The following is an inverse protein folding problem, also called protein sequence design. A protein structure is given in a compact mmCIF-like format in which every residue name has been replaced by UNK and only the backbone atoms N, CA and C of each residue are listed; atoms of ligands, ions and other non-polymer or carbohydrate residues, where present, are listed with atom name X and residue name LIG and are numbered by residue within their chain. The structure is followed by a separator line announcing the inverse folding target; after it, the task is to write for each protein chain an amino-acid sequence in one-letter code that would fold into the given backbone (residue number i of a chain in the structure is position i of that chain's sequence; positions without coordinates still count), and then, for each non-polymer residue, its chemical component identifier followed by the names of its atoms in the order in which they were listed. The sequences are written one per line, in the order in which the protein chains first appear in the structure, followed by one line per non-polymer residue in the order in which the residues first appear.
data_IF_104354950882
#
_entry.id   IF_104354950882
#
_cell.length_a   1.000
_cell.length_b   1.000
_cell.length_c   1.000
_cell.angle_alpha   90.00
_cell.angle_beta   90.00
_cell.angle_gamma   90.00
#
_symmetry.space_group_name_H-M   'P 1'
#
loop_
_entity.id
_entity.type
_entity.pdbx_description
1 polymer ?
#
# COMPACT_ATOMS: atom_id res chain seq x y z
N UNK A 1 -2.22 -29.24 4.21
CA UNK A 1 -1.29 -29.07 3.66
C UNK A 1 -1.05 -28.49 2.41
N UNK A 2 -1.79 -29.86 1.13
CA UNK A 2 -1.79 -29.27 -0.10
C UNK A 2 -2.65 -28.17 -0.23
N UNK A 3 -3.50 -28.21 -0.02
CA UNK A 3 -4.63 -27.20 -0.02
C UNK A 3 -4.18 -25.78 0.47
N UNK A 4 -3.31 -25.79 1.48
CA UNK A 4 -2.26 -24.37 2.02
C UNK A 4 -1.41 -23.66 0.90
N UNK A 5 -0.48 -24.83 0.15
CA UNK A 5 0.24 -24.51 -0.48
C UNK A 5 -0.44 -24.13 -2.44
N UNK A 6 -1.40 -24.92 -2.54
CA UNK A 6 -2.37 -24.46 -3.57
C UNK A 6 -2.80 -22.93 -3.47
N UNK A 7 -3.49 -22.71 -2.16
CA UNK A 7 -3.89 -21.45 -2.09
C UNK A 7 -3.01 -20.20 -2.17
N UNK A 8 -1.62 -20.61 -1.41
CA UNK A 8 -0.75 -19.36 -1.85
C UNK A 8 -0.25 -19.02 -3.09
N UNK A 9 0.11 -20.46 -4.06
CA UNK A 9 0.19 -20.15 -5.32
C UNK A 9 -0.22 -19.49 -5.86
N UNK A 10 -1.69 -20.17 -5.54
CA UNK A 10 -3.16 -18.74 -6.40
C UNK A 10 -2.39 -17.66 -5.89
N UNK A 11 -2.30 -16.97 -4.86
CA UNK A 11 -2.34 -16.06 -4.65
C UNK A 11 -1.46 -15.40 -5.09
N UNK A 12 -0.02 -15.75 -5.04
CA UNK A 12 0.84 -15.19 -6.23
C UNK A 12 0.60 -14.81 -7.43
N UNK A 13 0.01 -16.10 -8.28
CA UNK A 13 -0.45 -15.91 -9.60
C UNK A 13 -1.31 -14.58 -10.10
N UNK A 14 -2.09 -14.35 -8.35
CA UNK A 14 -3.14 -13.20 -8.81
C UNK A 14 -2.89 -12.27 -8.77
N UNK A 15 -1.49 -11.88 -8.21
CA UNK A 15 -0.48 -10.40 -7.45
C UNK A 15 -0.02 -10.58 -9.23
N UNK A 16 0.84 -11.73 -9.79
CA UNK A 16 1.29 -11.30 -10.71
C UNK A 16 0.12 -10.82 -11.88
N UNK A 17 -0.85 -11.86 -12.14
CA UNK A 17 -2.30 -11.06 -12.67
C UNK A 17 -2.70 -9.81 -12.63
N UNK A 18 -2.50 -9.46 -11.35
CA UNK A 18 -2.66 -7.83 -11.27
C UNK A 18 -1.49 -6.95 -11.72
N UNK A 19 -0.47 -7.41 -11.48
CA UNK A 19 1.18 -6.33 -12.16
C UNK A 19 0.66 -6.44 -13.67
N UNK A 20 0.05 -7.69 -14.61
CA UNK A 20 0.58 -8.26 -15.93
C UNK A 20 -1.11 -6.92 -16.25
N UNK A 21 -2.11 -7.33 -15.78
CA UNK A 21 -3.50 -6.51 -15.85
C UNK A 21 -3.28 -4.63 -15.82
N UNK A 22 -2.03 -4.65 -14.89
CA UNK A 22 -1.82 -2.95 -14.49
C UNK A 22 -1.20 -2.51 -15.89
N UNK A 23 -0.06 -3.50 -16.13
CA UNK A 23 0.82 -3.28 -17.83
C UNK A 23 -0.18 -3.07 -18.43
N UNK A 24 -1.02 -3.78 -18.82
CA UNK A 24 -2.06 -3.90 -20.16
C UNK A 24 -2.86 -2.66 -20.49
N UNK A 25 -3.54 -2.57 -18.99
CA UNK A 25 -4.33 -1.25 -18.94
C UNK A 25 -3.84 0.32 -19.49
N UNK A 26 -2.29 0.23 -18.86
CA UNK A 26 -1.67 1.24 -18.97
C UNK A 26 -1.32 1.62 -20.82
N UNK A 27 -0.99 0.49 -21.07
CA UNK A 27 -0.71 0.33 -22.71
C UNK A 27 -1.73 0.61 -23.47
N UNK A 28 -2.77 0.06 -23.08
CA UNK A 28 -4.26 0.21 -24.07
C UNK A 28 -4.38 1.57 -24.17
N UNK A 29 -4.72 2.12 -22.65
CA UNK A 29 -5.49 3.41 -22.86
C UNK A 29 -4.50 4.44 -23.19
N UNK A 30 -2.81 4.58 -23.01
CA UNK A 30 -2.27 5.03 -23.74
C UNK A 30 -2.23 5.22 -25.51
N UNK A 31 -2.14 3.40 -25.70
CA UNK A 31 -2.19 4.12 -27.35
C UNK A 31 -3.51 4.33 -27.86
N UNK A 32 -4.50 4.24 -27.01
CA UNK A 32 -6.10 5.11 -27.02
C UNK A 32 -5.76 6.44 -27.23
N UNK A 33 -5.59 7.55 -26.48
CA UNK A 33 -5.15 8.71 -25.54
C UNK A 33 -4.33 9.17 -26.72
N UNK A 34 -3.59 8.60 -27.95
CA UNK A 34 -2.42 8.94 -28.61
C UNK A 34 -3.09 9.23 -30.18
N UNK A 35 -4.43 7.72 -30.22
CA UNK A 35 -4.65 8.18 -31.41
C UNK A 35 -6.21 9.07 -31.16
N UNK A 36 -6.58 9.39 -30.05
CA UNK A 36 -7.39 10.65 -29.54
C UNK A 36 -7.08 11.50 -30.12
N UNK A 37 -5.71 11.99 -29.56
CA UNK A 37 -5.07 13.15 -30.11
C UNK A 37 -4.91 13.26 -31.47
N UNK A 38 -4.62 12.39 -31.94
CA UNK A 38 -4.24 12.07 -33.45
C UNK A 38 -5.63 12.37 -34.74
N UNK A 39 -6.25 11.97 -34.41
CA UNK A 39 -7.71 11.55 -35.39
C UNK A 39 -9.16 12.83 -34.40
N UNK A 40 -9.01 13.10 -33.56
CA UNK A 40 -9.70 13.57 -32.63
C UNK A 40 -10.11 14.97 -31.77
N UNK A 41 -8.24 15.12 -32.39
CA UNK A 41 -8.16 16.57 -31.32
C UNK A 41 -8.48 16.50 -29.78
N UNK A 42 -7.91 15.35 -29.15
CA UNK A 42 -7.78 15.47 -27.95
C UNK A 42 -6.91 16.05 -27.38
N UNK A 43 -6.96 16.85 -26.25
CA UNK A 43 -6.11 17.43 -25.59
C UNK A 43 -6.06 17.70 -23.80
N UNK A 44 -5.70 16.34 -23.50
CA UNK A 44 -5.67 15.99 -22.19
C UNK A 44 -4.62 16.45 -21.55
N UNK A 45 -5.00 17.36 -20.27
CA UNK A 45 -4.04 17.66 -19.06
C UNK A 45 -3.43 16.33 -18.43
N UNK A 46 -2.10 16.76 -17.97
CA UNK A 46 -1.28 15.80 -17.30
C UNK A 46 -1.81 14.73 -16.41
N UNK A 47 -2.91 15.84 -15.65
CA UNK A 47 -3.25 14.76 -14.45
C UNK A 47 -4.93 14.54 -14.84
N UNK A 48 -5.22 14.87 -15.70
CA UNK A 48 -6.09 14.44 -16.55
C UNK A 48 -5.86 13.03 -17.06
N UNK A 49 -4.85 12.92 -17.89
CA UNK A 49 -4.12 11.63 -18.80
C UNK A 49 -3.62 10.70 -17.57
N UNK A 50 -3.23 11.16 -16.17
CA UNK A 50 -2.92 10.19 -14.82
C UNK A 50 -4.43 9.86 -14.17
N UNK A 51 -5.63 10.69 -14.19
CA UNK A 51 -6.21 9.86 -13.86
C UNK A 51 -7.14 8.89 -14.52
N UNK A 52 -7.28 9.11 -16.04
CA UNK A 52 -7.65 7.84 -16.96
C UNK A 52 -6.96 6.93 -17.10
N UNK A 53 -5.49 6.58 -17.12
CA UNK A 53 -4.37 5.79 -16.75
C UNK A 53 -4.64 5.14 -15.30
N UNK A 54 -4.48 5.65 -14.51
CA UNK A 54 -4.85 4.75 -12.94
C UNK A 54 -6.43 4.49 -12.91
N UNK A 55 -7.18 4.56 -14.00
CA UNK A 55 -9.10 4.33 -13.42
C UNK A 55 -8.43 3.12 -14.51
N UNK A 56 -7.92 3.14 -16.17
CA UNK A 56 -7.77 1.93 -16.60
C UNK A 56 -6.73 0.70 -15.92
N UNK A 57 -5.51 1.05 -15.54
CA UNK A 57 -5.21 0.26 -14.39
C UNK A 57 -5.75 -0.23 -13.51
N UNK A 58 -6.84 -0.23 -12.34
CA UNK A 58 -7.42 -0.75 -11.83
C UNK A 58 -8.66 -1.42 -12.75
N UNK A 59 -9.22 -1.12 -13.85
CA UNK A 59 -10.01 -1.43 -14.76
C UNK A 59 -10.07 -3.26 -15.04
N UNK A 60 -8.74 -3.23 -15.13
CA UNK A 60 -7.79 -4.26 -15.94
C UNK A 60 -7.31 -5.01 -14.95
N UNK A 61 -6.55 -5.00 -13.95
CA UNK A 61 -6.00 -5.37 -12.80
C UNK A 61 -6.60 -6.23 -12.09
N UNK A 62 -7.71 -5.45 -12.02
CA UNK A 62 -9.09 -5.97 -10.29
C UNK A 62 -9.27 -7.19 -10.59
N UNK A 63 -9.78 -7.20 -11.70
CA UNK A 63 -10.70 -7.97 -12.58
C UNK A 63 -9.36 -9.54 -12.68
N UNK A 64 -8.42 -8.99 -13.31
CA UNK A 64 -7.91 -10.61 -13.23
C UNK A 64 -7.43 -11.21 -12.14
N UNK A 65 -7.21 -10.22 -11.54
CA UNK A 65 -6.87 -11.08 -10.20
C UNK A 65 -7.84 -11.33 -9.42
N UNK A 66 -9.12 -11.02 -9.45
CA UNK A 66 -10.04 -11.48 -9.23
C UNK A 66 -10.47 -12.68 -9.59
N UNK A 67 -10.38 -13.18 -11.08
CA UNK A 67 -10.73 -14.21 -11.96
C UNK A 67 -9.15 -15.12 -11.46
N UNK A 68 -8.00 -14.98 -11.56
CA UNK A 68 -7.29 -15.53 -11.15
C UNK A 68 -7.36 -17.10 -9.74
N UNK A 69 -7.83 -15.45 -8.12
CA UNK A 69 -8.53 -15.96 -6.99
C UNK A 69 -9.65 -16.20 -6.79
N UNK A 70 -11.19 -16.01 -7.38
CA UNK A 70 -12.03 -16.62 -7.09
C UNK A 70 -11.81 -18.29 -6.65
N UNK A 71 -11.54 -18.48 -7.56
CA UNK A 71 -11.38 -20.24 -7.18
C UNK A 71 -11.16 -20.87 -5.81
N UNK A 72 -10.43 -20.12 -5.21
CA UNK A 72 -10.03 -20.28 -3.66
C UNK A 72 -10.81 -19.76 -3.23
N UNK A 73 -11.77 -21.01 -1.70
CA UNK A 73 -12.56 -20.46 -1.39
C UNK A 73 -12.37 -19.40 -0.28
N UNK A 74 -13.72 -18.62 0.39
CA UNK A 74 -13.31 -17.20 0.88
C UNK A 74 -14.07 -18.05 2.36
N UNK A 75 -13.20 -17.80 3.43
CA UNK A 75 -13.11 -17.77 4.72
C UNK A 75 -13.05 -16.41 5.71
N UNK A 76 -13.91 -15.64 5.69
CA UNK A 76 -13.99 -14.16 6.23
C UNK A 76 -13.49 -14.74 7.72
N UNK A 77 -13.01 -13.63 8.33
CA UNK A 77 -12.48 -13.81 9.74
C UNK A 77 -13.65 -13.46 10.69
N UNK A 78 -13.66 -13.75 12.05
CA UNK A 78 -15.16 -13.62 12.73
C UNK A 78 -15.06 -11.55 13.09
N UNK A 79 -15.98 -11.44 13.18
CA UNK A 79 -16.37 -9.85 13.34
C UNK A 79 -16.36 -9.43 15.15
N UNK A 80 -14.81 -8.48 15.39
CA UNK A 80 -15.23 -7.85 16.23
C UNK A 80 -15.35 -6.76 15.86
N UNK A 81 -16.21 -5.98 16.96
CA UNK A 81 -16.40 -4.21 16.93
C UNK A 81 -15.44 -3.78 17.54
N UNK A 82 -14.87 -2.88 17.56
CA UNK A 82 -13.74 -2.27 17.97
C UNK A 82 -14.23 -1.00 18.34
N UNK A 83 -14.13 -0.42 19.78
CA UNK A 83 -14.88 0.80 19.80
C UNK A 83 -13.83 1.66 19.58
N UNK A 84 -13.90 3.40 19.13
CA UNK A 84 -13.66 4.31 18.91
C UNK A 84 -12.21 4.77 19.71
N UNK A 85 -11.90 4.85 20.93
CA UNK A 85 -11.11 4.89 21.42
C UNK A 85 -10.12 3.76 21.36
N UNK A 86 -10.19 3.11 20.98
CA UNK A 86 -9.44 1.30 20.17
C UNK A 86 -8.63 1.74 18.57
N UNK A 87 -9.82 1.90 17.96
CA UNK A 87 -9.21 2.73 16.70
C UNK A 87 -8.25 4.04 16.72
N UNK A 88 -8.61 4.99 17.45
CA UNK A 88 -7.69 6.08 17.64
C UNK A 88 -6.40 5.56 18.18
N UNK A 89 -6.38 4.92 19.08
CA UNK A 89 -5.07 4.28 19.55
C UNK A 89 -4.29 3.61 18.95
N UNK A 90 -4.82 2.54 17.62
CA UNK A 90 -4.45 2.03 16.82
C UNK A 90 -3.83 2.99 15.59
N UNK A 91 -4.62 3.93 15.38
CA UNK A 91 -4.11 5.29 14.30
C UNK A 91 -2.68 5.78 14.75
N UNK A 92 -2.98 6.31 15.81
CA UNK A 92 -1.09 6.84 17.02
C UNK A 92 -0.41 5.99 16.47
N UNK A 93 -0.71 4.55 17.38
CA UNK A 93 0.65 3.51 16.95
C UNK A 93 1.22 3.36 15.51
N UNK A 94 0.02 3.32 14.35
CA UNK A 94 0.34 3.15 12.97
C UNK A 94 1.06 3.97 12.66
N UNK A 95 1.07 5.53 12.95
CA UNK A 95 1.52 6.57 12.78
C UNK A 95 2.73 6.72 12.94
N UNK A 96 3.74 6.59 13.88
CA UNK A 96 4.96 5.92 15.10
C UNK A 96 5.18 5.20 13.87
N UNK A 97 4.60 3.72 13.28
CA UNK A 97 5.40 2.72 12.84
C UNK A 97 5.66 3.03 10.99
N UNK A 98 4.79 4.05 10.29
CA UNK A 98 4.56 4.42 9.14
C UNK A 98 6.11 5.56 9.01
N UNK A 99 6.51 6.87 10.22
CA UNK A 99 6.98 7.45 10.39
C UNK A 99 8.85 7.25 10.82
N UNK A 100 8.74 5.78 11.37
CA UNK A 100 9.93 4.76 11.32
C UNK A 100 10.04 4.54 10.30
N UNK A 101 9.57 3.81 9.64
CA UNK A 101 9.52 3.55 8.07
C UNK A 101 9.82 4.31 7.28
N UNK A 102 9.20 4.98 7.00
CA UNK A 102 10.02 6.31 6.30
C UNK A 102 10.75 6.73 6.35
N UNK A 103 11.69 6.76 7.83
CA UNK A 103 13.04 7.18 8.00
C UNK A 103 13.92 6.32 7.38
N UNK A 104 13.39 4.87 7.98
CA UNK A 104 14.54 3.71 7.54
C UNK A 104 14.90 4.02 6.19
N UNK A 105 13.36 4.01 5.16
CA UNK A 105 13.56 3.78 3.88
C UNK A 105 14.26 4.98 3.27
N UNK A 106 13.89 6.73 3.51
CA UNK A 106 14.79 7.82 3.11
C UNK A 106 16.63 7.33 3.77
N UNK A 107 16.92 6.53 4.74
CA UNK A 107 18.22 6.42 4.85
C UNK A 107 18.67 5.42 4.28
N UNK A 108 18.40 4.34 3.69
CA UNK A 108 18.37 3.98 3.17
C UNK A 108 18.99 3.83 1.69
N UNK A 109 17.44 5.18 1.28
CA UNK A 109 17.70 5.73 -0.53
C UNK A 109 18.73 6.79 -0.21
N UNK A 110 19.41 7.73 0.49
CA UNK A 110 20.37 8.49 0.81
C UNK A 110 21.51 7.50 0.99
N UNK A 111 21.58 6.37 1.02
CA UNK A 111 22.96 5.75 1.09
C UNK A 111 23.14 5.24 -0.54
N UNK A 112 21.68 4.60 -0.69
CA UNK A 112 22.12 3.90 -2.53
C UNK A 112 22.57 4.94 -3.49
N UNK A 113 21.68 6.33 -3.17
CA UNK A 113 22.10 7.34 -3.89
C UNK A 113 23.30 7.74 -4.15
N UNK A 114 23.66 8.06 -2.36
CA UNK A 114 25.59 8.56 -2.33
C UNK A 114 26.19 7.48 -3.21
N UNK A 115 26.14 6.29 -3.72
CA UNK A 115 27.02 5.48 -4.05
C UNK A 115 26.65 5.12 -5.61
N UNK A 116 25.28 5.51 -6.35
CA UNK A 116 24.88 5.67 -7.49
C UNK A 116 25.13 6.09 -8.34
N UNK A 117 25.49 5.97 -9.93
CA UNK A 117 26.22 7.07 -10.71
C UNK A 117 25.03 7.47 -11.27
N UNK A 118 23.49 7.12 -11.03
CA UNK A 118 22.56 7.45 -11.39
C UNK A 118 21.17 7.14 -10.08
N UNK A 119 20.99 8.65 -9.28
CA UNK A 119 20.62 8.52 -8.18
C UNK A 119 19.07 8.40 -8.69
N UNK A 120 18.16 7.50 -8.15
CA UNK A 120 16.74 7.46 -8.12
C UNK A 120 16.01 8.82 -7.37
N UNK A 121 14.98 9.23 -7.86
CA UNK A 121 13.98 10.10 -7.55
C UNK A 121 12.70 9.67 -6.69
N UNK A 122 12.25 9.66 -5.41
CA UNK A 122 11.26 9.48 -4.90
C UNK A 122 10.07 10.35 -5.97
N UNK A 123 9.67 9.32 -6.63
CA UNK A 123 8.41 9.00 -7.50
C UNK A 123 7.48 9.36 -6.85
N UNK A 124 6.72 9.42 -5.51
CA UNK A 124 5.90 9.87 -4.41
C UNK A 124 6.00 11.23 -4.34
N UNK A 125 6.60 11.80 -3.82
CA UNK A 125 7.32 13.41 -4.15
C UNK A 125 7.00 14.01 -5.49
N UNK A 126 7.64 13.33 -6.73
CA UNK A 126 7.65 13.91 -8.08
C UNK A 126 5.60 13.93 -8.39
N UNK A 127 4.96 12.65 -7.97
CA UNK A 127 3.65 12.64 -8.58
C UNK A 127 2.51 14.00 -7.56
N UNK A 128 3.23 14.34 -6.63
CA UNK A 128 2.85 15.16 -5.60
C UNK A 128 2.68 16.43 -6.14
N UNK A 129 4.01 16.68 -6.41
CA UNK A 129 4.17 18.00 -7.45
C UNK A 129 3.77 18.28 -8.45
N UNK A 130 3.06 17.39 -9.38
CA UNK A 130 2.45 17.28 -10.51
C UNK A 130 1.31 17.10 -10.68
N UNK A 131 0.83 17.00 -9.59
CA UNK A 131 -0.89 16.51 -9.79
C UNK A 131 -1.90 17.58 -8.86
N UNK A 132 -2.79 18.14 -9.30
CA UNK A 132 -3.42 19.21 -8.77
C UNK A 132 -4.28 18.06 -7.45
N UNK A 133 -4.65 19.10 -6.47
CA UNK A 133 -5.14 18.49 -5.47
C UNK A 133 -6.82 17.65 -5.54
N UNK A 134 -7.15 18.04 -6.24
CA UNK A 134 -8.83 17.44 -6.55
C UNK A 134 -8.11 15.46 -7.27
N UNK A 135 -7.17 16.04 -7.91
CA UNK A 135 -6.36 14.50 -8.25
C UNK A 135 -6.03 13.56 -7.41
N UNK A 136 -5.11 14.03 -6.62
CA UNK A 136 -4.56 13.31 -5.93
C UNK A 136 -5.51 13.08 -4.83
N UNK A 137 -6.91 13.62 -4.05
CA UNK A 137 -8.07 13.25 -3.13
C UNK A 137 -8.54 11.91 -3.83
N UNK A 138 -9.20 12.42 -4.40
CA UNK A 138 -9.41 11.28 -5.57
C UNK A 138 -8.81 9.63 -5.89
N UNK A 139 -7.84 10.00 -6.79
CA UNK A 139 -6.85 8.90 -7.06
C UNK A 139 -6.10 8.02 -5.84
N UNK A 140 -5.39 9.24 -4.86
CA UNK A 140 -4.67 8.41 -4.10
C UNK A 140 -5.04 8.33 -2.32
N UNK A 141 -5.64 9.19 -2.35
CA UNK A 141 -6.52 9.43 -0.92
C UNK A 141 -7.96 8.53 -0.90
N UNK A 142 -8.67 8.14 -2.28
CA UNK A 142 -9.87 7.59 -2.23
C UNK A 142 -9.68 6.31 -2.88
N UNK A 143 -9.88 6.41 -3.94
CA UNK A 143 -9.42 5.35 -4.95
C UNK A 143 -8.49 3.90 -4.95
N UNK A 144 -7.43 4.49 -4.75
CA UNK A 144 -6.17 3.56 -4.09
C UNK A 144 -6.52 2.81 -3.34
N UNK A 145 -6.67 3.62 -1.81
CA UNK A 145 -6.83 2.87 -0.24
C UNK A 145 -8.44 1.76 -0.22
N UNK A 146 -9.36 2.38 -1.51
CA UNK A 146 -10.80 1.12 -1.49
C UNK A 146 -10.20 0.00 -2.26
N UNK A 147 -9.27 0.05 -3.29
CA UNK A 147 -9.35 -0.95 -3.96
C UNK A 147 -8.12 -1.85 -3.43
N UNK A 148 -7.10 -1.22 -3.05
CA UNK A 148 -5.91 -1.91 -2.33
C UNK A 148 -6.42 -2.95 -1.24
N UNK A 149 -7.07 -2.03 -0.48
CA UNK A 149 -7.74 -3.19 0.74
C UNK A 149 -9.18 -4.02 0.55
N UNK A 150 -9.61 -3.50 -0.81
CA UNK A 150 -10.36 -5.22 -1.24
C UNK A 150 -9.74 -6.15 -1.58
N UNK A 151 -8.20 -6.23 -2.50
CA UNK A 151 -7.53 -7.37 -2.56
C UNK A 151 -6.69 -7.29 -1.21
N UNK A 152 -6.01 -6.98 -0.74
CA UNK A 152 -5.25 -7.36 0.03
C UNK A 152 -5.90 -7.76 1.42
N UNK A 153 -7.13 -6.92 1.75
CA UNK A 153 -7.49 -7.95 3.06
C UNK A 153 -8.87 -8.48 2.73
N UNK A 154 -9.87 -8.09 1.86
CA UNK A 154 -10.97 -8.68 1.43
C UNK A 154 -10.85 -10.10 0.70
N UNK A 155 -10.52 -9.75 0.22
CA UNK A 155 -10.18 -11.04 -1.11
C UNK A 155 -8.81 -11.75 -1.10
N UNK A 156 -7.22 -11.44 -0.11
CA UNK A 156 -6.51 -12.14 0.21
C UNK A 156 -7.03 -12.84 1.44
N UNK A 157 -6.80 -12.04 2.54
CA UNK A 157 -7.01 -12.84 3.97
C UNK A 157 -7.92 -13.81 4.04
N UNK A 158 -9.98 -13.38 3.52
CA UNK A 158 -10.31 -14.15 3.65
C UNK A 158 -10.40 -15.51 3.33
N UNK A 159 -9.32 -15.47 2.38
CA UNK A 159 -8.67 -16.90 1.79
C UNK A 159 -7.37 -17.65 2.15
N UNK A 160 -6.76 -17.08 2.67
CA UNK A 160 -5.45 -17.38 3.25
C UNK A 160 -5.03 -17.64 4.96
N UNK A 161 -6.14 -16.38 5.37
CA UNK A 161 -6.46 -16.27 6.64
C UNK A 161 -6.38 -17.65 7.47
N UNK A 162 -7.65 -18.70 7.13
CA UNK A 162 -7.71 -19.80 7.35
C UNK A 162 -6.59 -20.77 7.60
N UNK A 163 -5.20 -20.67 7.03
CA UNK A 163 -4.40 -21.21 7.59
C UNK A 163 -3.22 -20.58 8.59
N UNK A 164 -3.42 -19.92 9.16
CA UNK A 164 -2.97 -19.11 9.95
C UNK A 164 -2.66 -17.75 10.19
N UNK A 165 -3.00 -17.07 11.23
CA UNK A 165 -3.18 -15.35 11.08
C UNK A 165 -2.27 -14.48 11.02
N UNK A 166 -1.12 -15.10 11.62
CA UNK A 166 0.22 -14.56 11.89
C UNK A 166 1.13 -14.40 10.85
N UNK A 167 0.94 -15.53 9.72
CA UNK A 167 1.24 -16.58 8.49
C UNK A 167 0.87 -14.99 7.25
N UNK A 168 -0.84 -15.04 7.30
CA UNK A 168 -1.67 -14.09 6.67
C UNK A 168 -1.23 -12.87 6.66
N UNK A 169 -0.69 -12.10 7.78
CA UNK A 169 -0.67 -11.08 8.14
C UNK A 169 0.50 -10.57 7.83
N UNK A 170 1.56 -11.52 7.39
CA UNK A 170 3.30 -11.23 6.90
C UNK A 170 2.97 -11.40 5.56
N UNK A 171 2.57 -12.21 4.87
CA UNK A 171 2.34 -12.51 3.87
C UNK A 171 1.39 -11.17 3.10
N UNK A 172 0.73 -10.56 3.56
CA UNK A 172 -0.02 -9.31 3.02
C UNK A 172 0.48 -7.88 3.28
N UNK A 173 1.63 -8.05 4.22
CA UNK A 173 2.49 -6.94 4.64
C UNK A 173 3.51 -6.59 3.72
N UNK A 174 3.90 -7.76 3.60
CA UNK A 174 5.23 -7.88 2.16
C UNK A 174 5.00 -7.34 1.36
N UNK A 175 4.15 -8.39 0.59
CA UNK A 175 3.24 -8.26 -0.65
C UNK A 175 2.65 -6.68 -0.85
N UNK A 176 2.30 -6.20 0.41
CA UNK A 176 1.53 -4.56 0.14
C UNK A 176 2.86 -4.18 -0.09
N UNK A 177 3.81 -4.04 0.83
CA UNK A 177 5.25 -3.25 0.62
C UNK A 177 5.95 -3.64 -0.95
N UNK A 178 6.06 -4.54 -1.17
CA UNK A 178 6.77 -4.67 -2.40
C UNK A 178 6.12 -3.94 -3.22
N UNK A 179 4.49 -4.21 -3.17
CA UNK A 179 3.76 -3.90 -4.46
C UNK A 179 4.05 -2.15 -4.54
N UNK A 180 4.53 -1.53 -4.00
CA UNK A 180 4.86 -0.13 -3.93
C UNK A 180 5.97 0.20 -5.06
N UNK A 181 6.98 -0.97 -5.03
CA UNK A 181 8.44 -0.99 -5.97
C UNK A 181 9.26 0.31 -5.92
N UNK A 182 9.30 0.82 -4.79
CA UNK A 182 10.73 1.35 -3.90
C UNK A 182 10.90 1.28 -2.73
N UNK A 183 12.03 1.58 -2.14
CA UNK A 183 12.35 2.15 -0.60
C UNK A 183 12.09 3.02 -0.20
N UNK A 184 11.41 3.81 -0.89
CA UNK A 184 11.16 5.05 0.00
C UNK A 184 9.97 4.73 0.47
N UNK A 185 9.22 4.27 -0.15
CA UNK A 185 7.72 3.32 0.53
C UNK A 185 7.56 2.26 1.12
N UNK A 186 8.90 1.61 0.61
CA UNK A 186 8.40 0.09 1.25
C UNK A 186 8.48 -0.20 2.87
N UNK A 187 9.31 0.05 3.74
CA UNK A 187 9.20 0.07 4.71
C UNK A 187 8.05 0.57 5.89
N UNK A 188 7.77 1.56 5.25
CA UNK A 188 6.44 2.01 6.30
C UNK A 188 5.09 1.80 5.34
N UNK A 189 5.07 1.12 3.90
CA UNK A 189 4.00 0.57 2.97
C UNK A 189 3.66 -1.20 4.13
N UNK A 190 4.86 -1.75 4.32
CA UNK A 190 5.11 -3.21 5.22
C UNK A 190 4.67 -3.07 6.18
N UNK A 191 4.46 -1.97 6.93
CA UNK A 191 4.37 -1.82 8.45
C UNK A 191 2.56 -1.23 8.39
N UNK A 192 2.37 -0.66 7.58
CA UNK A 192 1.06 0.12 7.77
C UNK A 192 0.30 -1.12 6.94
N UNK A 193 0.53 -1.83 6.15
CA UNK A 193 0.48 -3.34 5.61
C UNK A 193 -0.10 -4.57 6.69
N UNK A 194 0.71 -4.29 7.48
CA UNK A 194 0.94 -5.68 8.63
C UNK A 194 -0.17 -4.84 9.50
N UNK A 195 -0.32 -3.86 9.41
CA UNK A 195 -1.48 -3.27 10.78
C UNK A 195 -2.63 -3.43 10.39
N UNK A 196 -2.75 -3.00 8.91
CA UNK A 196 -4.54 -2.93 8.23
C UNK A 196 -4.75 -4.80 8.34
N UNK A 197 -3.94 -5.24 7.89
CA UNK A 197 -3.87 -6.68 7.75
C UNK A 197 -4.79 -7.56 9.15
N UNK A 198 -3.76 -6.84 10.30
CA UNK A 198 -4.31 -7.12 11.59
C UNK A 198 -5.58 -7.06 12.14
N UNK A 199 -5.97 -5.24 11.83
CA UNK A 199 -7.33 -5.06 12.14
C UNK A 199 -8.12 -5.56 11.38
N UNK A 200 -7.82 -6.10 10.30
CA UNK A 200 -8.67 -7.06 9.13
C UNK A 200 -9.25 -8.25 10.09
N UNK A 201 -8.31 -8.89 10.38
CA UNK A 201 -7.87 -10.21 10.65
C UNK A 201 -8.82 -10.23 12.01
N UNK A 202 -9.11 -9.41 13.00
CA UNK A 202 -9.28 -9.22 13.80
C UNK A 202 -11.22 -8.98 13.93
N UNK A 203 -11.34 -7.82 13.24
CA UNK A 203 -12.77 -7.17 12.86
C UNK A 203 -13.47 -8.12 11.91
N UNK A 204 -12.93 -8.08 10.74
CA UNK A 204 -13.45 -8.63 9.57
C UNK A 204 -14.20 -7.62 8.65
N UNK A 205 -13.96 -6.17 9.28
CA UNK A 205 -14.73 -4.74 8.73
C UNK A 205 -13.49 -3.90 8.21
N UNK A 206 -13.96 -4.32 6.31
CA UNK A 206 -12.74 -3.43 5.66
C UNK A 206 -13.12 -2.14 5.69
N UNK A 207 -13.72 -1.67 5.92
CA UNK A 207 -14.37 0.10 6.34
C UNK A 207 -13.51 0.47 7.11
N UNK A 208 -13.25 0.21 8.26
CA UNK A 208 -11.83 0.24 9.19
C UNK A 208 -10.60 0.42 8.76
N UNK A 209 -10.19 -0.66 7.87
CA UNK A 209 -9.21 -0.47 7.42
C UNK A 209 -8.90 0.40 5.91
N UNK A 210 -9.86 0.51 5.30
CA UNK A 210 -10.08 1.87 4.22
C UNK A 210 -9.83 3.26 4.58
N UNK A 211 -10.90 3.13 5.88
CA UNK A 211 -10.72 4.34 6.31
C UNK A 211 -9.57 4.82 7.23
N UNK A 212 -8.51 3.76 7.82
CA UNK A 212 -7.03 4.02 8.19
C UNK A 212 -6.31 4.05 7.07
N UNK A 213 -6.52 3.71 6.14
CA UNK A 213 -5.76 4.11 5.05
C UNK A 213 -5.72 5.28 4.35
N UNK A 214 -7.42 5.77 4.06
CA UNK A 214 -7.66 7.04 3.85
C UNK A 214 -6.92 8.21 4.52
N UNK A 215 -7.07 7.95 5.68
CA UNK A 215 -5.97 8.75 6.74
C UNK A 215 -5.09 8.91 6.25
N UNK A 216 -4.13 7.75 6.73
CA UNK A 216 -2.79 8.06 6.38
C UNK A 216 -2.69 8.70 4.60
N UNK A 217 -3.08 8.35 3.71
CA UNK A 217 -2.59 9.11 2.70
C UNK A 217 -2.99 10.64 2.45
N UNK A 218 -3.90 11.09 3.09
CA UNK A 218 -4.79 12.40 3.16
C UNK A 218 -3.99 13.19 3.84
N UNK A 219 -3.04 12.45 5.40
CA UNK A 219 -2.42 14.02 6.21
C UNK A 219 -0.54 13.25 5.80
N UNK A 220 -0.55 12.56 4.93
CA UNK A 220 0.82 12.25 3.99
C UNK A 220 1.16 12.80 2.63
N UNK A 221 -0.36 13.12 2.14
CA UNK A 221 -0.32 13.91 0.96
C UNK A 221 -0.73 15.10 0.73
N UNK A 222 -2.17 15.67 0.92
CA UNK A 222 -2.68 16.69 0.65
C UNK A 222 -1.88 17.55 2.11
N UNK A 223 -1.99 17.80 3.07
CA UNK A 223 -1.13 18.35 4.05
C UNK A 223 -0.22 19.20 3.89
N UNK A 224 0.69 18.16 3.42
CA UNK A 224 1.79 18.81 3.35
C UNK A 224 2.14 19.52 1.81
N UNK A 225 1.25 19.23 0.99
CA UNK A 225 0.98 19.67 -0.29
C UNK A 225 0.15 21.02 -0.36
N UNK A 226 -0.73 21.27 0.39
CA UNK A 226 -1.38 22.69 0.65
C UNK A 226 -0.55 23.86 1.25
N UNK A 227 0.21 23.37 2.05
CA UNK A 227 1.96 24.16 3.08
C UNK A 227 2.92 24.70 1.42
N UNK A 228 2.98 23.52 1.09
CA UNK A 228 4.33 23.50 0.11
C UNK A 228 3.84 24.48 -1.46
N UNK A 229 2.76 24.33 -1.78
CA UNK A 229 2.37 25.39 -2.47
C UNK A 229 2.16 26.86 -2.73
N UNK A 230 2.14 27.31 -0.88
CA UNK A 230 2.21 28.49 -0.62
C UNK A 230 3.39 29.09 -0.67
N UNK A 231 4.46 28.16 -0.63
CA UNK A 231 6.29 28.33 -0.65
C UNK A 231 6.35 28.51 -2.03
N UNK A 232 6.32 27.46 -2.82
CA UNK A 232 6.78 27.82 -4.22
C UNK A 232 6.24 28.63 -4.90
N UNK A 233 4.79 28.86 -4.67
CA UNK A 233 3.81 30.44 -5.30
C UNK A 233 4.74 31.72 -4.48
N UNK A 234 5.80 31.88 -3.83
CA UNK A 234 5.94 32.86 -3.47
C UNK A 234 4.82 33.74 -2.54
N UNK A 235 3.55 33.09 -1.64
CA UNK A 235 2.51 33.79 -1.40
C UNK A 235 2.70 33.22 0.39
N UNK A 236 3.55 32.32 0.51
CA UNK A 236 4.19 32.18 2.12
C UNK A 236 4.30 33.48 2.63
N UNK A 237 3.79 33.20 3.62
CA UNK A 237 3.70 34.28 4.56
C UNK A 237 4.33 33.25 6.01
N UNK A 238 4.79 34.36 6.69
CA UNK A 238 5.27 33.93 8.11
C UNK A 238 4.52 32.53 8.81
N UNK A 239 3.27 33.38 9.27
CA UNK A 239 2.04 31.78 9.48
C UNK A 239 2.10 30.58 8.76
N UNK A 240 2.41 30.49 7.77
CA UNK A 240 2.35 29.53 7.05
C UNK A 240 4.01 28.56 7.18
N UNK A 241 4.83 29.27 7.37
CA UNK A 241 6.30 28.40 8.39
C UNK A 241 6.09 28.02 9.11
N UNK A 242 5.48 28.83 10.30
CA UNK A 242 5.23 28.47 11.08
C UNK A 242 4.17 27.50 11.75
N UNK A 243 3.73 27.70 10.95
CA UNK A 243 2.07 26.22 10.72
C UNK A 243 2.97 24.86 10.28
N UNK A 244 4.04 24.97 9.54
CA UNK A 244 4.72 23.98 8.99
C UNK A 244 5.55 23.40 9.96
N UNK A 245 6.13 24.20 10.97
CA UNK A 245 7.15 23.67 11.96
C UNK A 245 5.81 23.04 12.83
N UNK A 246 4.89 24.12 13.17
CA UNK A 246 3.85 23.11 14.16
C UNK A 246 3.25 21.63 13.63
N UNK A 247 3.35 21.64 12.48
CA UNK A 247 2.85 20.39 11.56
C UNK A 247 3.92 19.28 11.77
N UNK A 248 5.13 19.94 11.37
CA UNK A 248 6.14 18.66 11.36
C UNK A 248 6.41 18.10 13.29
N UNK A 249 6.48 19.34 14.45
CA UNK A 249 6.72 19.00 14.91
C UNK A 249 5.50 17.93 16.07
N UNK A 250 4.10 18.11 15.65
CA UNK A 250 3.01 17.55 15.78
C UNK A 250 3.13 15.61 15.22
N UNK A 251 3.43 15.87 13.63
CA UNK A 251 3.53 14.56 13.42
C UNK A 251 4.71 13.58 14.40
N UNK A 252 5.84 14.51 14.71
CA UNK A 252 7.18 14.05 14.87
C UNK A 252 6.61 14.05 16.87
N UNK A 253 5.77 14.39 17.61
CA UNK A 253 4.85 14.11 18.79
C UNK A 253 4.14 12.84 18.51
N UNK A 254 3.20 12.66 17.66
CA UNK A 254 2.56 11.68 17.31
C UNK A 254 2.92 10.22 17.04
N UNK A 255 4.45 10.40 16.36
CA UNK A 255 5.40 9.49 15.87
C UNK A 255 5.62 8.86 17.87
N UNK A 256 6.29 9.99 18.61
CA UNK A 256 6.86 9.42 19.21
C UNK A 256 6.02 8.65 20.46
N UNK A 257 5.00 9.39 20.90
CA UNK A 257 3.36 8.64 21.15
C UNK A 257 3.10 7.23 20.79
N UNK A 258 3.31 7.17 19.59
CA UNK A 258 2.88 5.84 18.70
C UNK A 258 3.79 4.94 19.12
N UNK A 259 4.95 4.57 18.93
CA UNK A 259 6.45 4.01 19.14
C UNK A 259 6.39 3.80 20.81
N UNK A 260 5.68 4.52 21.87
CA UNK A 260 5.64 4.55 22.78
C UNK A 260 4.39 3.08 23.14
N UNK A 261 3.62 3.78 23.02
CA UNK A 261 1.86 3.27 22.84
C UNK A 261 2.49 1.13 22.39
N UNK A 262 3.01 1.36 21.22
CA UNK A 262 3.23 0.55 20.58
C UNK A 262 3.89 -0.81 21.56
N UNK A 263 5.51 -0.30 22.38
CA UNK A 263 6.33 -1.04 22.67
C UNK A 263 5.07 -1.56 24.49
N UNK A 264 4.08 -1.18 24.62
CA UNK A 264 3.04 -1.42 25.42
C UNK A 264 2.32 -2.18 24.95
N UNK A 265 2.14 -1.94 23.32
CA UNK A 265 0.72 -2.73 23.26
C UNK A 265 1.02 -4.32 22.82
N UNK A 266 2.07 -4.17 21.79
CA UNK A 266 2.77 -5.31 21.98
C UNK A 266 2.50 -6.91 22.50
N UNK A 267 2.36 -6.46 23.76
CA UNK A 267 2.06 -7.73 24.68
C UNK A 267 0.53 -8.07 24.21
N UNK A 268 -0.76 -7.38 24.19
CA UNK A 268 -1.91 -7.01 23.70
C UNK A 268 -2.36 -7.85 22.77
N UNK A 269 -1.64 -7.90 21.91
CA UNK A 269 -1.44 -8.12 20.34
C UNK A 269 -2.09 -9.66 20.44
N UNK A 270 -3.69 -10.25 20.33
CA UNK A 270 -4.02 -11.66 20.48
C UNK A 270 -4.19 -12.23 19.03
N UNK A 271 -3.59 -13.51 18.64
CA UNK A 271 -3.67 -14.16 17.54
C UNK A 271 -4.27 -15.67 17.62
N UNK A 272 -5.76 -15.46 17.14
CA UNK A 272 -6.40 -17.04 17.21
C UNK A 272 -6.34 -17.84 16.24
N UNK A 273 -5.83 -19.02 16.52
CA UNK A 273 -5.96 -20.45 15.65
C UNK A 273 -6.35 -20.74 14.87
N UNK A 274 -6.40 -20.84 13.64
CA UNK A 274 -7.07 -21.06 12.10
C UNK A 274 -7.35 -22.29 12.72
N UNK A 275 -8.60 -22.26 11.67
CA UNK A 275 -9.23 -24.09 11.56
C UNK A 275 -8.53 -24.50 10.71
N UNK A 276 -7.45 -24.04 10.01
CA UNK A 276 -6.54 -25.35 9.32
C UNK A 276 -5.20 -24.68 9.27
N UNK A 277 -4.64 -24.23 10.81
CA UNK A 277 -3.35 -23.96 10.94
C UNK A 277 -1.70 -25.01 10.53
N UNK A 278 -1.67 -23.80 10.00
CA UNK A 278 -0.18 -25.03 9.75
C UNK A 278 1.11 -24.85 10.59
N UNK A 279 1.62 -26.05 10.86
CA UNK A 279 2.83 -26.37 11.66
C UNK A 279 3.94 -25.54 11.06
N UNK A 280 4.32 -24.84 12.32
CA UNK A 280 5.43 -23.83 12.27
C UNK A 280 6.27 -24.21 11.23
N UNK A 281 7.08 -24.95 11.64
CA UNK A 281 8.25 -25.47 10.75
C UNK A 281 8.19 -25.59 9.00
N UNK A 282 6.73 -25.57 8.44
CA UNK A 282 6.34 -26.26 7.17
C UNK A 282 5.77 -24.42 6.58
N UNK A 283 5.52 -23.38 7.30
CA UNK A 283 4.99 -21.92 6.90
C UNK A 283 6.07 -21.59 5.66
N UNK A 284 7.05 -21.03 6.08
CA UNK A 284 7.83 -20.65 5.03
C UNK A 284 7.88 -20.92 3.76
N UNK A 285 8.27 -22.64 3.47
CA UNK A 285 8.50 -23.31 2.59
C UNK A 285 6.87 -23.56 1.64
N UNK A 286 5.35 -23.46 2.90
CA UNK A 286 4.80 -23.31 2.04
C UNK A 286 4.19 -22.20 1.23
N UNK A 287 4.09 -21.05 2.08
CA UNK A 287 3.92 -19.99 1.63
C UNK A 287 4.91 -19.04 0.43
N UNK A 288 6.20 -19.70 0.32
CA UNK A 288 6.86 -19.13 -0.85
C UNK A 288 8.04 -20.25 -1.35
N UNK A 289 7.41 -21.14 -1.01
CA UNK A 289 8.18 -22.26 -2.09
C UNK A 289 7.36 -22.98 -2.88
N UNK A 290 6.63 -22.27 -3.33
CA UNK A 290 5.38 -22.41 -4.44
C UNK A 290 5.61 -21.81 -5.70
N UNK A 291 5.39 -22.15 -7.15
CA UNK A 291 5.31 -21.60 -8.13
C UNK A 291 5.16 -20.24 -8.36
N UNK A 292 4.05 -19.94 -7.84
CA UNK A 292 2.75 -18.46 -8.28
C UNK A 292 3.43 -17.61 -7.15
N UNK A 293 3.98 -17.95 -6.05
CA UNK A 293 5.03 -17.07 -5.02
C UNK A 293 6.15 -16.66 -5.59
N UNK A 294 6.77 -17.21 -6.36
CA UNK A 294 8.13 -17.23 -6.95
C UNK A 294 7.92 -16.54 -7.74
N UNK A 295 7.27 -16.79 -8.63
CA UNK A 295 6.94 -15.91 -9.96
C UNK A 295 6.29 -14.41 -9.00
N UNK A 296 5.70 -14.30 -8.33
CA UNK A 296 5.29 -13.00 -7.47
C UNK A 296 6.57 -12.42 -7.02
N UNK A 297 7.11 -13.06 -6.43
CA UNK A 297 8.54 -12.68 -5.67
C UNK A 297 9.66 -11.96 -7.03
N UNK A 298 9.60 -12.89 -8.16
CA UNK A 298 10.38 -12.50 -8.88
C UNK A 298 9.87 -10.93 -9.82
N UNK A 299 8.29 -11.11 -10.18
CA UNK A 299 8.00 -10.07 -10.68
C UNK A 299 8.06 -8.55 -10.15
N UNK A 300 7.49 -8.29 -8.93
CA UNK A 300 7.79 -7.35 -7.48
C UNK A 300 8.96 -7.07 -7.41
N UNK A 301 10.14 -7.85 -7.39
CA UNK A 301 11.63 -7.44 -7.34
C UNK A 301 12.33 -7.19 -8.31
N UNK A 302 11.80 -7.48 -9.68
CA UNK A 302 12.19 -6.69 -11.05
C UNK A 302 11.84 -5.05 -11.00
N UNK A 303 10.12 -5.13 -10.31
CA UNK A 303 10.13 -3.54 -10.67
C UNK A 303 10.75 -2.78 -9.72
N UNK A 304 11.24 -3.16 -8.22
CA UNK A 304 12.09 -2.67 -7.76
C UNK A 304 13.16 -2.32 -8.17
N UNK A 305 13.99 -3.52 -8.73
CA UNK A 305 14.80 -2.71 -9.70
C UNK A 305 15.40 -1.86 -10.80
N UNK A 306 13.87 -2.04 -11.75
CA UNK A 306 13.51 -0.99 -12.48
C UNK A 306 13.85 0.63 -12.29
N UNK A 307 12.95 0.47 -11.37
CA UNK A 307 12.59 1.94 -10.79
C UNK A 307 13.96 2.28 -9.94
N UNK A 308 14.73 1.57 -9.65
CA UNK A 308 16.00 2.12 -8.92
C UNK A 308 17.22 2.73 -9.69
N UNK A 309 16.95 1.90 -11.14
CA UNK A 309 17.94 2.25 -11.99
C UNK A 309 17.74 3.05 -13.25
N UNK A 310 16.39 2.69 -13.51
CA UNK A 310 15.70 3.57 -14.28
C UNK A 310 14.37 4.87 -13.67
#
# INVERSE_FOLDING_TARGET
MADARKSFSRAGWAFVAFEVGTLLGKVLIAFIIVLGEARLGWDLSDWQEFCVQDFFRYLTSVPLYYLVFRSVPSCPPKKETWSFKKLVLTMIMLYGLIEVGGIIGNLLMFLINGVSSNPSQNGLVELLNTLPIPAIFLCVVVAAPVIEELVFRKWLLDRVGRFGERTAVLLSAVVFGLAHGNFYQFFYAFAAGGVFAYIYMRTGKIQYTIGFHMVVNFLGSIIPMLMLDEIFSGAAKSGTLLAMVLYASAVLGVAAAGCTLLIGWRKRLKWVAAEQEMPAGQRLKTVWRNPGMIACSVVLLAIFVLNLVF
#
